data_IF_753440460426
#
_entry.id   IF_753440460426
#
_cell.length_a   1.000
_cell.length_b   1.000
_cell.length_c   1.000
_cell.angle_alpha   90.00
_cell.angle_beta   90.00
_cell.angle_gamma   90.00
#
_symmetry.space_group_name_H-M   'P 1'
#
loop_
_entity.id
_entity.type
_entity.pdbx_description
1 polymer ?
#
# COMPACT_ATOMS: atom_id res chain seq x y z
N UNK A 1 7.30 70.48 -8.91
CA UNK A 1 6.85 68.97 -8.58
C UNK A 1 7.69 67.86 -8.76
N UNK A 2 9.29 68.08 -8.92
CA UNK A 2 10.66 67.31 -8.29
C UNK A 2 11.02 66.33 -7.27
N UNK A 3 10.57 67.00 -6.32
CA UNK A 3 10.87 66.45 -5.18
C UNK A 3 9.87 65.64 -4.17
N UNK A 4 8.34 65.19 -5.14
CA UNK A 4 8.48 64.01 -4.75
C UNK A 4 8.17 62.63 -5.49
N UNK A 5 9.12 62.34 -6.16
CA UNK A 5 9.08 61.64 -6.88
C UNK A 5 10.48 60.60 -6.60
N UNK A 6 11.81 61.18 -6.47
CA UNK A 6 13.03 60.73 -5.19
C UNK A 6 11.96 60.03 -3.88
N UNK A 7 11.32 61.28 -3.49
CA UNK A 7 10.63 59.53 -1.65
C UNK A 7 9.57 59.02 -2.55
N UNK A 8 9.25 58.64 -3.56
CA UNK A 8 8.11 57.49 -4.28
C UNK A 8 8.90 56.26 -4.49
N UNK A 9 10.45 56.74 -4.88
CA UNK A 9 11.21 55.37 -5.94
C UNK A 9 12.08 54.92 -4.41
N UNK A 10 12.55 55.65 -3.33
CA UNK A 10 13.27 55.33 -2.43
C UNK A 10 11.90 54.19 -1.48
N UNK A 11 11.18 54.65 -0.85
CA UNK A 11 10.19 54.13 -0.44
C UNK A 11 9.79 52.68 -0.98
N UNK A 12 9.67 52.69 -2.50
CA UNK A 12 9.48 51.10 -3.53
C UNK A 12 10.77 50.25 -3.08
N UNK A 13 11.80 50.84 -3.63
CA UNK A 13 13.16 50.42 -3.28
C UNK A 13 13.48 49.37 -1.80
N UNK A 14 12.95 50.34 -0.98
CA UNK A 14 13.20 49.41 0.72
C UNK A 14 11.71 48.63 0.80
N UNK A 15 10.67 48.42 0.40
CA UNK A 15 9.37 47.36 0.42
C UNK A 15 10.00 46.16 -0.88
N UNK A 16 10.99 46.20 -1.53
CA UNK A 16 11.28 45.21 -1.94
C UNK A 16 12.56 44.43 -1.52
N UNK A 17 13.37 45.04 -0.75
CA UNK A 17 14.24 44.94 0.19
C UNK A 17 13.56 43.72 1.15
N UNK A 18 12.36 44.12 2.26
CA UNK A 18 11.94 43.62 2.80
C UNK A 18 11.31 42.31 2.41
N UNK A 19 10.74 41.98 0.97
CA UNK A 19 9.92 40.85 0.86
C UNK A 19 10.67 39.85 0.35
N UNK A 20 12.05 40.62 -0.03
CA UNK A 20 13.41 39.03 -0.54
C UNK A 20 14.16 38.38 0.72
N UNK A 21 14.00 39.30 2.09
CA UNK A 21 14.15 38.80 3.25
C UNK A 21 13.51 37.41 3.79
N UNK A 22 12.37 37.35 3.70
CA UNK A 22 10.91 36.28 4.27
C UNK A 22 10.75 35.32 3.32
N UNK A 23 12.03 34.57 2.62
CA UNK A 23 11.47 33.49 1.66
C UNK A 23 12.27 32.61 2.38
N UNK A 24 11.78 31.70 3.29
CA UNK A 24 12.60 30.80 4.22
C UNK A 24 12.38 29.33 3.88
N UNK A 25 11.72 29.40 2.49
CA UNK A 25 10.96 28.08 2.04
C UNK A 25 11.59 27.26 0.61
N UNK A 26 12.77 28.23 0.27
CA UNK A 26 12.92 27.79 -1.38
C UNK A 26 14.23 26.77 -0.92
N UNK A 27 15.23 26.28 0.12
CA UNK A 27 16.23 26.00 -0.21
C UNK A 27 15.32 24.66 1.46
N UNK A 28 14.64 24.51 1.46
CA UNK A 28 14.72 23.10 1.58
C UNK A 28 15.07 22.05 0.99
N UNK A 29 16.45 21.51 1.54
CA UNK A 29 17.27 20.59 0.60
C UNK A 29 15.69 19.69 1.27
N UNK A 30 15.47 18.77 0.77
CA UNK A 30 14.50 17.26 0.78
C UNK A 30 15.27 17.18 1.90
N UNK A 31 14.71 16.92 2.91
CA UNK A 31 15.11 16.03 3.99
C UNK A 31 15.66 14.73 3.65
N UNK A 32 16.96 13.83 3.95
CA UNK A 32 17.85 12.96 3.44
C UNK A 32 15.83 11.67 3.53
N UNK A 33 15.45 10.25 2.84
CA UNK A 33 14.84 9.96 2.86
C UNK A 33 15.35 8.87 4.59
N UNK A 34 14.33 9.08 5.21
CA UNK A 34 14.48 8.28 6.65
C UNK A 34 14.90 6.84 6.40
N UNK A 35 16.17 6.49 6.74
CA UNK A 35 16.52 5.26 6.48
C UNK A 35 15.69 3.88 6.66
N UNK A 36 15.57 3.43 5.28
CA UNK A 36 14.71 2.55 5.54
C UNK A 36 15.11 1.40 6.94
N UNK A 37 14.60 0.95 7.66
CA UNK A 37 14.48 0.08 8.79
C UNK A 37 15.65 -1.03 8.53
N UNK A 38 16.95 -1.23 9.15
CA UNK A 38 17.37 -3.01 8.80
C UNK A 38 16.82 -4.25 9.06
N UNK A 39 16.73 -4.59 7.83
CA UNK A 39 15.62 -6.05 8.30
C UNK A 39 16.14 -6.39 9.69
N UNK A 40 15.94 -7.19 10.36
CA UNK A 40 15.95 -7.78 11.77
C UNK A 40 16.47 -9.15 10.86
N UNK A 41 17.22 -10.07 11.68
CA UNK A 41 17.44 -10.99 11.35
C UNK A 41 16.79 -12.23 10.73
N UNK A 42 16.56 -12.66 9.88
CA UNK A 42 15.58 -13.92 9.37
C UNK A 42 14.46 -13.52 8.92
N UNK A 43 15.31 -12.33 8.12
CA UNK A 43 14.15 -11.92 6.78
C UNK A 43 14.83 -11.88 4.89
N UNK A 44 14.20 -12.87 4.45
CA UNK A 44 14.72 -13.51 3.39
C UNK A 44 13.94 -12.88 1.95
N UNK A 45 14.40 -12.67 0.86
CA UNK A 45 13.30 -12.24 -0.26
C UNK A 45 12.45 -13.32 -1.03
N UNK A 46 11.34 -13.27 -1.22
CA UNK A 46 11.00 -13.80 -1.59
C UNK A 46 10.22 -13.61 -3.05
N UNK A 47 10.56 -14.38 -4.74
CA UNK A 47 10.00 -14.01 -6.00
C UNK A 47 8.36 -14.42 -5.89
N UNK A 48 7.90 -13.31 -6.49
CA UNK A 48 6.48 -13.42 -7.36
C UNK A 48 6.37 -13.81 -8.59
N UNK A 49 5.11 -13.63 -9.16
CA UNK A 49 4.74 -13.40 -10.61
C UNK A 49 4.94 -11.62 -10.57
N UNK A 50 6.10 -11.42 -11.33
CA UNK A 50 6.68 -10.21 -11.64
C UNK A 50 6.65 -8.87 -10.62
N UNK A 51 7.33 -9.71 -9.44
CA UNK A 51 7.84 -8.99 -7.85
C UNK A 51 8.28 -9.76 -7.13
N UNK A 52 9.20 -8.91 -6.09
CA UNK A 52 9.64 -9.59 -5.43
C UNK A 52 9.46 -8.70 -4.02
N UNK A 53 9.34 -9.64 -2.86
CA UNK A 53 9.56 -9.15 -1.51
C UNK A 53 9.77 -9.69 -0.50
N UNK A 54 10.68 -8.85 0.73
CA UNK A 54 11.47 -9.30 1.74
C UNK A 54 10.15 -9.32 3.04
N UNK A 55 10.22 -11.03 3.42
CA UNK A 55 9.27 -10.98 4.56
C UNK A 55 10.22 -12.18 6.01
N UNK A 56 9.43 -12.39 6.91
CA UNK A 56 10.62 -13.58 7.58
C UNK A 56 10.70 -14.62 6.68
N UNK A 57 11.95 -15.65 7.34
CA UNK A 57 12.20 -16.82 6.50
C UNK A 57 10.93 -17.73 7.38
N UNK A 58 10.71 -17.41 7.87
CA UNK A 58 9.36 -18.19 8.37
C UNK A 58 7.91 -18.49 7.55
N UNK A 59 8.09 -17.50 6.30
CA UNK A 59 7.17 -17.40 5.37
C UNK A 59 7.09 -18.88 4.15
N UNK A 60 5.94 -19.64 4.21
CA UNK A 60 6.16 -20.92 3.16
C UNK A 60 5.42 -20.29 2.19
N UNK A 61 5.69 -20.27 1.09
CA UNK A 61 5.34 -20.15 -0.31
C UNK A 61 4.55 -21.32 -0.72
N UNK A 62 2.82 -21.53 -0.96
CA UNK A 62 1.84 -22.15 -1.52
C UNK A 62 1.80 -21.70 -2.98
N UNK A 63 1.72 -23.14 -3.66
CA UNK A 63 0.88 -23.10 -5.19
C UNK A 63 -0.59 -22.71 -5.23
N UNK A 64 -0.45 -21.65 -5.64
CA UNK A 64 -1.79 -20.90 -5.71
C UNK A 64 -2.77 -21.77 -6.68
N UNK A 65 -2.56 -22.64 -7.64
CA UNK A 65 -3.20 -23.14 -8.44
C UNK A 65 -3.96 -24.48 -7.78
N UNK A 66 -3.64 -25.27 -6.29
CA UNK A 66 -3.69 -26.06 -5.86
C UNK A 66 -4.76 -25.50 -4.78
N UNK A 67 -4.35 -24.36 -4.31
CA UNK A 67 -5.17 -23.53 -2.78
C UNK A 67 -6.46 -22.60 -3.76
N UNK A 68 -6.64 -22.57 -4.61
CA UNK A 68 -7.40 -21.10 -5.68
C UNK A 68 -8.94 -21.41 -4.20
N UNK A 69 -9.35 -22.49 -4.11
CA UNK A 69 -10.55 -22.25 -2.73
C UNK A 69 -10.34 -21.67 -1.35
N UNK A 70 -9.30 -21.96 -1.29
CA UNK A 70 -9.07 -20.90 0.11
C UNK A 70 -8.34 -19.37 -0.02
N UNK A 71 -7.59 -19.57 -1.58
CA UNK A 71 -7.83 -18.12 -2.07
C UNK A 71 -8.73 -16.69 -2.21
N UNK A 72 -10.14 -18.22 -2.81
CA UNK A 72 -10.87 -17.04 -2.94
C UNK A 72 -11.64 -16.85 -1.74
N UNK A 73 -11.93 -18.01 -0.68
CA UNK A 73 -12.67 -17.57 0.35
C UNK A 73 -11.84 -16.67 1.12
N UNK A 74 -10.43 -16.19 0.97
CA UNK A 74 -9.52 -15.19 1.37
C UNK A 74 -10.00 -13.55 1.04
N UNK A 75 -10.08 -13.85 -0.37
CA UNK A 75 -10.79 -12.43 -0.93
C UNK A 75 -11.89 -12.09 -0.62
N UNK A 76 -13.07 -12.98 -0.56
CA UNK A 76 -13.96 -12.84 -0.56
C UNK A 76 -14.60 -11.97 0.75
N UNK A 77 -13.89 -12.38 1.39
CA UNK A 77 -13.73 -11.19 2.97
C UNK A 77 -13.67 -9.66 2.84
N UNK A 78 -12.66 -9.82 1.78
CA UNK A 78 -12.16 -8.55 1.45
C UNK A 78 -12.61 -7.85 0.40
N UNK A 79 -13.20 -8.39 -0.69
CA UNK A 79 -13.70 -7.78 -1.81
C UNK A 79 -15.39 -7.60 -1.56
N UNK A 80 -15.77 -8.87 -0.96
CA UNK A 80 -17.00 -8.50 -1.52
C UNK A 80 -17.74 -9.76 -2.43
N UNK A 81 -19.09 -9.64 -2.93
CA UNK A 81 -19.68 -10.94 -3.50
C UNK A 81 -19.66 -10.11 -5.28
N UNK A 82 -19.69 -10.77 -6.08
CA UNK A 82 -19.93 -10.73 -7.42
C UNK A 82 -20.47 -9.03 -7.84
N UNK A 83 -21.43 -8.63 -6.92
CA UNK A 83 -21.85 -7.18 -7.17
C UNK A 83 -21.06 -6.25 -6.66
N UNK A 84 -19.60 -6.14 -5.89
CA UNK A 84 -18.79 -5.23 -5.62
C UNK A 84 -17.90 -4.69 -6.75
N UNK A 85 -17.81 -3.43 -6.49
CA UNK A 85 -16.68 -2.74 -7.49
C UNK A 85 -15.60 -3.17 -7.80
N UNK A 86 -15.04 -4.21 -7.19
CA UNK A 86 -14.06 -4.51 -6.82
C UNK A 86 -13.68 -5.94 -7.15
N UNK A 87 -15.16 -6.47 -7.52
CA UNK A 87 -15.44 -8.21 -7.68
C UNK A 87 -14.31 -8.85 -8.96
N UNK A 88 -14.03 -8.01 -9.68
CA UNK A 88 -13.11 -8.58 -11.24
C UNK A 88 -11.10 -8.98 -10.32
N UNK A 89 -11.35 -8.71 -8.73
CA UNK A 89 -9.83 -9.15 -8.13
C UNK A 89 -10.27 -10.44 -8.46
N UNK A 90 -11.75 -11.18 -8.49
CA UNK A 90 -11.59 -12.76 -7.73
C UNK A 90 -11.35 -13.25 -9.79
N UNK A 91 -11.92 -12.53 -10.79
CA UNK A 91 -11.75 -13.04 -12.63
C UNK A 91 -10.59 -13.08 -12.00
N UNK A 92 -10.03 -14.37 -13.21
CA UNK A 92 -8.79 -14.98 -13.28
C UNK A 92 -8.24 -15.23 -12.58
N UNK A 93 -8.32 -15.36 -11.17
CA UNK A 93 -7.86 -15.14 -10.22
C UNK A 93 -6.47 -16.25 -9.87
N UNK A 94 -5.93 -17.39 -10.91
CA UNK A 94 -5.33 -18.08 -11.16
C UNK A 94 -4.01 -17.32 -11.67
N UNK A 95 -4.54 -16.28 -12.68
CA UNK A 95 -3.21 -15.50 -13.31
C UNK A 95 -2.87 -14.50 -12.58
N UNK A 96 -3.71 -13.80 -12.08
CA UNK A 96 -4.06 -12.59 -11.30
C UNK A 96 -2.94 -12.89 -9.56
N UNK A 97 -2.87 -13.79 -8.95
CA UNK A 97 -2.23 -14.11 -8.14
C UNK A 97 -0.59 -13.74 -8.49
N UNK A 98 0.20 -13.51 -7.73
CA UNK A 98 1.22 -13.13 -7.65
C UNK A 98 2.19 -13.90 -6.95
N UNK A 99 1.69 -13.76 -5.58
CA UNK A 99 2.13 -14.89 -4.44
C UNK A 99 1.21 -14.88 -3.37
N UNK A 100 1.32 -16.51 -2.93
CA UNK A 100 0.62 -16.66 -1.96
C UNK A 100 1.27 -18.09 -0.70
N UNK A 101 0.91 -17.47 0.13
CA UNK A 101 1.38 -18.40 0.97
C UNK A 101 1.44 -17.93 2.99
N UNK A 102 2.10 -19.00 4.22
CA UNK A 102 1.78 -18.50 5.26
C UNK A 102 2.93 -18.41 6.21
N UNK A 103 3.01 -17.35 7.40
CA UNK A 103 3.78 -17.70 8.22
C UNK A 103 3.38 -19.01 8.81
N UNK A 104 4.88 -19.68 9.09
CA UNK A 104 4.58 -21.01 9.71
C UNK A 104 4.81 -21.25 11.17
N UNK A 105 6.01 -19.98 11.82
CA UNK A 105 6.20 -19.90 13.03
C UNK A 105 5.41 -19.25 14.30
N UNK A 106 4.06 -18.72 13.28
CA UNK A 106 3.27 -18.27 14.65
C UNK A 106 2.39 -18.69 15.22
N UNK A 107 2.43 -19.17 16.66
CA UNK A 107 1.83 -19.96 17.60
C UNK A 107 0.72 -19.14 17.45
N UNK A 108 -0.28 -19.49 16.86
CA UNK A 108 -1.63 -18.62 16.73
C UNK A 108 -2.63 -19.54 16.24
N UNK A 109 -4.29 -18.81 16.44
CA UNK A 109 -5.63 -20.29 16.07
C UNK A 109 -5.43 -20.11 14.84
N UNK A 110 -5.11 -19.57 14.04
CA UNK A 110 -4.36 -20.05 12.35
C UNK A 110 -2.83 -19.27 11.79
N UNK A 111 -2.18 -19.55 10.93
CA UNK A 111 -1.16 -18.90 10.39
C UNK A 111 -1.87 -17.48 10.05
N UNK A 112 -0.75 -16.27 10.35
CA UNK A 112 -0.73 -15.51 9.33
C UNK A 112 -0.88 -15.78 7.87
N UNK A 113 -1.50 -15.38 6.88
CA UNK A 113 -1.20 -15.66 5.37
C UNK A 113 -1.52 -14.35 4.53
N UNK A 114 -0.53 -14.49 3.71
CA UNK A 114 -0.59 -13.37 2.79
C UNK A 114 -0.56 -13.93 1.29
N UNK A 115 -1.12 -12.88 1.16
CA UNK A 115 -1.57 -13.03 -0.34
C UNK A 115 -1.61 -11.64 -1.37
N UNK A 116 -0.92 -11.47 -2.40
CA UNK A 116 -0.47 -10.64 -3.57
C UNK A 116 -1.28 -11.03 -4.63
N UNK A 117 -2.03 -9.95 -4.97
CA UNK A 117 -2.76 -9.86 -6.42
C UNK A 117 -2.32 -8.77 -7.07
N UNK A 118 -2.21 -8.94 -8.63
CA UNK A 118 -2.38 -7.80 -9.48
C UNK A 118 -3.46 -8.04 -10.47
N UNK A 119 -4.15 -6.63 -10.71
CA UNK A 119 -4.93 -6.77 -11.62
C UNK A 119 -4.95 -5.41 -12.18
N UNK A 120 -5.19 -5.86 -14.10
CA UNK A 120 -4.71 -4.67 -14.77
C UNK A 120 -6.31 -4.06 -15.15
N UNK A 121 -6.89 -4.24 -15.35
CA UNK A 121 -8.38 -3.78 -15.31
C UNK A 121 -8.92 -3.27 -14.22
N UNK A 122 -8.18 -3.33 -13.30
CA UNK A 122 -8.94 -2.33 -12.06
C UNK A 122 -7.85 -1.19 -11.66
N UNK A 123 -6.52 -0.97 -13.10
CA UNK A 123 -5.98 0.08 -12.99
C UNK A 123 -6.35 1.44 -13.03
N UNK A 124 -7.47 1.40 -13.82
CA UNK A 124 -8.08 2.71 -14.16
C UNK A 124 -9.03 3.23 -12.84
N UNK A 125 -9.31 2.65 -12.01
CA UNK A 125 -10.33 2.42 -10.79
C UNK A 125 -9.37 3.72 -9.95
N UNK A 126 -10.34 4.30 -9.83
CA UNK A 126 -9.91 5.66 -8.50
C UNK A 126 -9.73 4.79 -6.58
N UNK A 127 -8.71 5.07 -6.02
CA UNK A 127 -8.88 4.34 -4.84
C UNK A 127 -9.97 4.51 -3.81
N UNK A 128 -10.47 6.02 -4.18
CA UNK A 128 -12.03 6.43 -3.17
C UNK A 128 -12.86 5.27 -3.63
N UNK A 129 -12.86 4.89 -4.44
CA UNK A 129 -13.82 4.04 -5.01
C UNK A 129 -13.78 2.47 -4.29
N UNK A 130 -12.46 2.10 -4.47
CA UNK A 130 -11.77 0.63 -4.10
C UNK A 130 -12.17 1.32 -2.30
N UNK A 131 -12.16 2.04 -1.39
CA UNK A 131 -12.45 2.53 -0.39
C UNK A 131 -14.01 2.42 0.12
N UNK A 132 -14.92 2.76 -0.82
CA UNK A 132 -15.93 2.78 -0.55
C UNK A 132 -16.69 1.20 -1.09
N UNK A 133 -16.39 0.67 -1.88
CA UNK A 133 -16.10 -0.81 -2.36
C UNK A 133 -15.86 -1.46 -0.96
N UNK A 134 -14.97 -1.44 -0.53
CA UNK A 134 -14.33 -2.17 1.04
C UNK A 134 -15.77 -1.98 2.41
N UNK A 135 -16.10 -0.47 2.61
CA UNK A 135 -16.52 -0.21 3.29
C UNK A 135 -18.46 -1.09 3.04
N UNK A 136 -18.28 -1.01 1.56
CA UNK A 136 -19.80 -1.75 1.40
C UNK A 136 -19.86 -2.89 1.91
N UNK A 137 -19.13 -3.66 1.79
CA UNK A 137 -18.93 -5.03 1.39
C UNK A 137 -18.72 -5.02 3.15
N UNK A 138 -18.16 -4.09 4.42
CA UNK A 138 -17.84 -5.00 5.78
C UNK A 138 -19.48 -4.18 6.74
N UNK A 139 -20.60 -3.30 5.49
CA UNK A 139 -21.25 -2.79 6.18
C UNK A 139 -21.57 -1.71 7.47
N UNK A 140 -22.09 -2.70 8.40
CA UNK A 140 -22.67 -2.05 9.76
C UNK A 140 -21.69 -2.25 10.46
N UNK A 141 -20.13 -2.94 10.04
CA UNK A 141 -18.97 -3.37 10.88
C UNK A 141 -17.76 -2.39 10.56
N UNK A 142 -17.98 -0.88 9.16
CA UNK A 142 -16.85 -0.33 9.31
C UNK A 142 -16.36 0.35 10.14
N UNK A 143 -17.02 0.60 11.29
CA UNK A 143 -16.05 1.24 12.83
C UNK A 143 -15.14 0.48 13.34
N UNK A 144 -14.63 -0.91 12.80
CA UNK A 144 -13.70 -1.02 13.27
C UNK A 144 -12.52 -1.28 11.66
N UNK A 145 -12.76 -0.61 10.85
CA UNK A 145 -12.09 -0.18 9.62
C UNK A 145 -11.32 1.46 9.69
N UNK A 146 -9.57 0.91 9.77
CA UNK A 146 -9.00 1.86 9.95
C UNK A 146 -8.74 2.49 8.09
N UNK A 147 -8.45 3.58 7.94
CA UNK A 147 -7.55 4.03 6.07
C UNK A 147 -6.47 4.79 6.46
N UNK A 148 -5.59 4.76 5.95
CA UNK A 148 -4.49 5.31 5.76
C UNK A 148 -3.21 5.61 4.43
N UNK A 149 -3.29 6.80 4.07
CA UNK A 149 -2.52 6.68 3.40
C UNK A 149 -0.61 7.10 3.50
N UNK A 150 -0.07 5.75 3.26
CA UNK A 150 1.10 5.72 3.43
C UNK A 150 2.31 5.58 2.24
N UNK A 151 3.70 6.09 2.83
CA UNK A 151 4.34 6.61 1.19
C UNK A 151 5.76 5.77 1.73
N UNK A 152 6.05 4.67 0.24
CA UNK A 152 6.93 3.76 0.77
C UNK A 152 7.52 4.64 -0.38
N UNK A 153 8.97 5.04 -0.59
CA UNK A 153 9.77 6.09 -1.48
C UNK A 153 8.47 6.47 -2.42
N UNK A 154 8.93 6.26 -3.90
CA UNK A 154 7.46 7.01 -4.47
C UNK A 154 6.54 6.43 -4.74
N UNK A 155 6.17 5.18 -3.93
CA UNK A 155 5.28 4.97 -3.91
C UNK A 155 4.11 5.49 -2.79
N UNK A 156 3.03 5.93 -3.27
CA UNK A 156 1.64 6.22 -2.31
C UNK A 156 0.76 4.33 -2.53
N UNK A 157 0.61 4.16 -1.25
CA UNK A 157 -0.28 3.19 -0.83
C UNK A 157 -1.18 3.52 0.30
N UNK A 158 -2.65 3.03 -0.17
CA UNK A 158 -3.59 3.03 0.92
C UNK A 158 -3.76 1.67 1.51
N UNK A 159 -3.83 1.75 2.89
CA UNK A 159 -3.61 0.83 3.76
C UNK A 159 -4.86 0.86 4.42
N UNK A 160 -5.74 0.04 4.73
CA UNK A 160 -7.17 -1.00 5.10
C UNK A 160 -6.50 -1.59 6.48
N UNK A 161 -6.73 -1.34 7.33
CA UNK A 161 -6.64 -2.45 8.84
C UNK A 161 -7.95 -2.31 9.20
N UNK A 162 -8.32 -3.96 9.68
CA UNK A 162 -9.88 -4.07 9.90
C UNK A 162 -9.27 -5.48 10.81
N UNK A 163 -9.93 -5.47 12.19
CA UNK A 163 -9.79 -6.31 13.48
C UNK A 163 -11.29 -6.66 13.81
N UNK A 164 -11.91 -7.99 13.88
CA UNK A 164 -13.09 -7.97 14.93
C UNK A 164 -13.13 -9.27 15.20
N UNK A 165 -13.65 -9.72 16.39
CA UNK A 165 -13.89 -11.04 16.58
C UNK A 165 -12.46 -12.15 16.30
N UNK A 166 -12.97 -12.66 15.04
CA UNK A 166 -11.99 -13.92 15.00
C UNK A 166 -10.99 -13.70 13.86
N UNK A 167 -11.37 -12.40 12.94
CA UNK A 167 -10.39 -11.70 11.78
C UNK A 167 -10.05 -10.80 11.97
N UNK A 168 -8.52 -10.71 11.76
CA UNK A 168 -7.78 -9.67 11.34
C UNK A 168 -7.20 -9.40 10.24
N UNK A 169 -7.42 -8.05 8.94
CA UNK A 169 -6.49 -7.99 8.01
C UNK A 169 -5.74 -6.51 7.97
N UNK A 170 -5.14 -6.88 7.03
CA UNK A 170 -4.41 -5.46 6.83
C UNK A 170 -4.09 -5.61 5.12
N UNK A 171 -5.01 -4.51 4.41
CA UNK A 171 -5.04 -4.81 3.08
C UNK A 171 -4.06 -3.58 2.16
N UNK A 172 -3.01 -3.53 1.63
CA UNK A 172 -2.51 -2.58 1.16
C UNK A 172 -2.55 -2.40 -0.46
N UNK A 173 -2.90 -1.48 -1.19
CA UNK A 173 -3.36 -1.16 -1.92
C UNK A 173 -3.02 0.04 -3.12
N UNK A 174 -2.25 0.18 -4.29
CA UNK A 174 -1.39 0.75 -4.95
C UNK A 174 -1.23 0.68 -6.28
N UNK A 175 -0.90 1.33 -6.79
CA UNK A 175 -0.58 1.52 -8.37
C UNK A 175 0.72 1.62 -8.84
N UNK A 176 1.49 0.69 -9.66
CA UNK A 176 2.58 0.71 -10.11
C UNK A 176 2.20 -0.21 -11.16
N UNK A 177 3.23 0.19 -12.44
CA UNK A 177 3.30 -0.54 -13.56
C UNK A 177 2.44 -0.61 -14.42
N UNK A 178 1.05 -0.01 -14.52
CA UNK A 178 0.25 -0.47 -14.85
C UNK A 178 -0.62 -1.65 -14.57
N UNK A 179 -0.22 -1.53 -13.36
CA UNK A 179 -1.83 -2.62 -12.48
C UNK A 179 -2.07 -1.91 -11.39
N UNK A 180 -3.06 -2.28 -10.42
CA UNK A 180 -3.48 -2.57 -9.32
C UNK A 180 -2.90 -3.76 -9.06
N UNK A 181 -2.17 -3.04 -7.63
CA UNK A 181 -1.62 -3.74 -6.31
C UNK A 181 -2.20 -4.42 -4.99
N UNK A 182 -2.95 -5.75 -4.44
CA UNK A 182 -3.11 -5.93 -3.64
C UNK A 182 -2.59 -6.70 -2.72
N UNK A 183 -2.14 -5.86 -1.55
CA UNK A 183 -1.52 -6.77 -0.71
C UNK A 183 -2.37 -6.84 0.41
N UNK A 184 -2.82 -8.44 0.92
CA UNK A 184 -3.30 -8.61 2.11
C UNK A 184 -2.67 -9.58 2.87
N UNK A 185 -2.46 -9.13 4.12
CA UNK A 185 -2.40 -10.07 5.44
C UNK A 185 -3.28 -10.38 6.31
N UNK A 186 -3.50 -11.43 6.54
CA UNK A 186 -4.82 -12.33 7.28
C UNK A 186 -4.09 -12.47 8.28
N UNK A 187 -4.73 -12.53 9.53
CA UNK A 187 -3.85 -12.64 10.80
C UNK A 187 -4.96 -12.59 11.87
N UNK A 188 -4.66 -13.75 13.16
CA UNK A 188 -5.71 -13.59 14.20
C UNK A 188 -5.41 -11.93 14.84
N UNK A 189 -6.80 -11.26 14.96
CA UNK A 189 -6.52 -9.80 15.46
C UNK A 189 -6.10 -9.14 16.64
N UNK A 190 -5.75 -10.35 17.48
CA UNK A 190 -4.72 -9.75 18.27
C UNK A 190 -3.54 -9.79 17.87
N UNK A 191 -2.73 -10.03 16.83
CA UNK A 191 -1.45 -10.08 16.45
C UNK A 191 -1.16 -9.00 15.57
N UNK A 192 -2.45 -8.62 14.99
CA UNK A 192 -2.21 -6.92 14.02
C UNK A 192 -2.00 -6.23 14.58
N UNK A 193 -2.08 -5.79 15.45
CA UNK A 193 -1.24 -4.83 16.17
C UNK A 193 0.22 -4.54 16.17
N UNK A 194 0.86 -5.84 16.74
CA UNK A 194 1.91 -6.58 17.05
C UNK A 194 2.79 -6.50 15.80
N UNK A 195 2.47 -6.94 14.28
CA UNK A 195 2.27 -7.38 13.30
C UNK A 195 2.44 -6.41 12.26
N UNK A 196 1.96 -5.39 12.55
CA UNK A 196 1.70 -3.79 11.76
C UNK A 196 3.08 -3.53 10.82
N UNK A 197 3.75 -3.33 11.98
CA UNK A 197 5.70 -2.56 11.55
C UNK A 197 6.29 -3.66 10.00
N UNK A 198 6.06 -4.76 10.26
CA UNK A 198 6.51 -5.64 9.92
C UNK A 198 5.93 -6.28 8.45
N UNK A 199 4.93 -5.96 8.39
CA UNK A 199 3.67 -5.94 7.31
C UNK A 199 4.33 -4.57 6.49
N UNK A 200 4.01 -3.50 7.09
CA UNK A 200 4.53 -1.97 6.76
C UNK A 200 5.70 -2.31 6.01
N UNK A 201 6.89 -3.04 6.33
CA UNK A 201 8.21 -2.85 6.01
C UNK A 201 7.97 -3.75 4.64
N UNK A 202 7.73 -5.51 4.89
CA UNK A 202 7.55 -5.99 3.74
C UNK A 202 6.79 -5.57 2.62
N UNK A 203 5.72 -4.36 2.81
CA UNK A 203 5.13 -3.93 1.46
C UNK A 203 6.28 -2.75 0.94
N UNK A 204 6.76 -1.91 2.04
CA UNK A 204 7.65 -0.67 1.38
C UNK A 204 8.70 -1.50 0.45
N UNK A 205 9.60 -2.80 1.12
CA UNK A 205 10.29 -3.37 0.19
C UNK A 205 10.13 -4.39 -1.01
N UNK A 206 9.10 -3.72 -0.95
CA UNK A 206 8.40 -4.87 -3.13
C UNK A 206 9.05 -3.86 -4.02
N UNK A 207 10.11 -4.80 -4.71
CA UNK A 207 10.10 -4.49 -6.25
C UNK A 207 9.09 -5.12 -7.00
N UNK A 208 8.89 -4.01 -7.95
CA UNK A 208 7.74 -4.43 -9.13
C UNK A 208 8.75 -4.43 -10.32
N UNK A 209 8.79 -5.82 -10.92
CA UNK A 209 9.54 -5.91 -11.86
C UNK A 209 8.58 -5.06 -13.34
N UNK A 210 9.43 -4.28 -14.20
CA UNK A 210 9.00 -3.85 -15.26
C UNK A 210 7.92 -4.54 -15.89
N UNK A 211 6.92 -4.34 -16.60
CA UNK A 211 5.75 -5.29 -17.46
C UNK A 211 7.15 -5.33 -19.17
N UNK A 212 7.08 -6.58 -19.47
CA UNK A 212 8.38 -6.33 -20.75
C UNK A 212 7.03 -5.87 -21.56
N UNK A 213 7.18 -4.42 -22.47
CA UNK A 213 7.22 -4.31 -23.49
C UNK A 213 6.77 -5.24 -24.57
N UNK A 214 5.44 -5.06 -25.12
CA UNK A 214 5.69 -6.23 -26.29
C UNK A 214 6.23 -6.03 -27.23
N UNK A 215 7.45 -6.93 -27.74
CA UNK A 215 8.06 -5.83 -29.17
C UNK A 215 7.77 -6.30 -30.32
N UNK A 216 6.48 -5.49 -31.05
CA UNK A 216 6.47 -5.08 -32.10
C UNK A 216 6.97 -5.57 -33.13
#
# INVERSE_FOLDING_TARGET
>A
MKKNWTLLLVSCTLLLAITACNLPGLLQTPAPPEPTPTPDFGMVWYQGAGMQILLPDTYEQRDAKQDLGGILNTLEQFVGGQDSPIASLTDNLESNVAWWGEDTAAPAVYPTQLLIVKNQALEGVPISLIKSAVKLVLGSDTGSLQTETLTFGPREVTRFTYGKESTGWSAYVFKEQGLLWVVLFITPPANLAAQQDNFDYSVASMIIAPTATPQS
#
